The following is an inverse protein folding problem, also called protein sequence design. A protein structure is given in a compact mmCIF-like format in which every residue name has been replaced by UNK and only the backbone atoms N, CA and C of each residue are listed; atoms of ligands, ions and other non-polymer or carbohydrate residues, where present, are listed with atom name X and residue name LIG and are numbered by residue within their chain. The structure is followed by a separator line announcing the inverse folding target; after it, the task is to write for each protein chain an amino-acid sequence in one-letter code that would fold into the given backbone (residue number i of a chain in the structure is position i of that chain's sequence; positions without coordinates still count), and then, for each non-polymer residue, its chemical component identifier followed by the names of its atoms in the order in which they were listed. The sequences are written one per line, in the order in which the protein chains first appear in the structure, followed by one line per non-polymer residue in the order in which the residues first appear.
data_IF_055556070278
#
_entry.id   IF_055556070278
#
_cell.length_a   1.000
_cell.length_b   1.000
_cell.length_c   1.000
_cell.angle_alpha   90.00
_cell.angle_beta   90.00
_cell.angle_gamma   90.00
#
_symmetry.space_group_name_H-M   'P 1'
#
loop_
_entity.id
_entity.type
_entity.pdbx_description
1 polymer ?
#
# COMPACT_ATOMS: atom_id res chain seq x y z
N UNK A 1 66.97 -47.49 16.13
CA UNK A 1 67.95 -47.21 15.49
C UNK A 1 67.65 -47.20 14.15
N UNK A 2 67.48 -46.59 13.14
CA UNK A 2 68.04 -46.84 11.38
C UNK A 2 68.05 -47.93 10.80
N UNK A 3 67.65 -48.12 9.44
CA UNK A 3 68.14 -46.61 8.30
C UNK A 3 67.05 -47.27 7.30
N UNK A 4 66.20 -46.36 6.02
CA UNK A 4 65.39 -46.29 4.90
C UNK A 4 67.28 -46.47 4.07
N UNK A 5 66.63 -47.21 2.82
CA UNK A 5 67.51 -46.75 1.56
C UNK A 5 66.87 -47.62 0.55
N UNK A 6 66.12 -46.59 0.18
CA UNK A 6 65.60 -46.17 -1.71
C UNK A 6 65.81 -47.04 -2.89
N UNK A 7 65.26 -46.80 -4.03
CA UNK A 7 65.88 -46.82 -5.34
C UNK A 7 65.42 -47.96 -5.94
N UNK A 8 65.49 -48.48 -7.42
CA UNK A 8 64.28 -48.13 -8.51
C UNK A 8 64.48 -48.90 -9.82
N UNK A 9 63.40 -48.78 -10.45
CA UNK A 9 63.24 -49.35 -12.11
C UNK A 9 64.21 -50.72 -12.53
N UNK A 10 63.56 -51.13 -13.45
CA UNK A 10 62.82 -50.94 -14.67
C UNK A 10 62.10 -52.72 -15.01
N UNK A 11 61.07 -52.59 -15.33
CA UNK A 11 60.66 -52.94 -17.03
C UNK A 11 61.12 -55.01 -17.11
N UNK A 12 59.71 -56.40 -17.08
CA UNK A 12 59.24 -56.48 -18.13
C UNK A 12 58.60 -57.47 -18.13
N UNK A 13 57.43 -58.19 -18.86
CA UNK A 13 56.40 -58.70 -19.33
C UNK A 13 56.26 -60.49 -18.20
N UNK A 14 55.45 -60.11 -18.22
CA UNK A 14 54.42 -62.29 -18.27
C UNK A 14 54.97 -63.04 -17.88
N UNK A 15 54.00 -63.45 -16.41
CA UNK A 15 53.55 -64.93 -16.34
C UNK A 15 52.27 -64.68 -15.64
N UNK A 16 51.28 -65.50 -16.10
CA UNK A 16 49.62 -65.49 -15.31
C UNK A 16 49.92 -66.64 -14.07
N UNK A 17 49.18 -65.97 -12.88
CA UNK A 17 47.82 -66.35 -11.72
C UNK A 17 48.63 -66.13 -10.55
N UNK A 18 46.98 -66.13 -9.93
CA UNK A 18 46.55 -65.58 -9.45
C UNK A 18 45.30 -64.30 -8.43
N UNK A 19 44.32 -64.43 -8.92
CA UNK A 19 43.24 -64.05 -7.42
C UNK A 19 42.78 -62.45 -7.58
N UNK A 20 41.27 -62.61 -7.29
CA UNK A 20 40.41 -61.44 -6.65
C UNK A 20 39.70 -60.48 -7.11
N UNK A 21 38.14 -61.18 -7.68
CA UNK A 21 37.24 -60.19 -7.38
C UNK A 21 35.97 -60.98 -7.42
N UNK A 22 34.88 -60.81 -6.41
CA UNK A 22 33.73 -61.44 -6.68
C UNK A 22 33.23 -60.19 -6.97
N UNK A 23 32.08 -60.55 -8.16
CA UNK A 23 30.87 -60.08 -8.76
C UNK A 23 29.77 -60.98 -8.36
N UNK A 24 29.07 -61.38 -7.32
CA UNK A 24 27.71 -61.43 -7.42
C UNK A 24 26.83 -60.74 -7.55
N UNK A 25 26.02 -60.34 -8.80
CA UNK A 25 24.77 -59.36 -8.76
C UNK A 25 23.38 -59.73 -7.74
N UNK A 26 23.53 -58.25 -7.54
CA UNK A 26 21.84 -57.77 -7.08
C UNK A 26 20.96 -56.92 -7.24
N UNK A 27 19.57 -58.25 -7.85
CA UNK A 27 18.80 -57.32 -9.25
C UNK A 27 18.22 -55.61 -8.29
N UNK A 28 18.20 -55.33 -8.88
CA UNK A 28 17.83 -53.86 -8.99
C UNK A 28 15.71 -53.77 -8.97
N UNK A 29 15.56 -54.06 -8.19
CA UNK A 29 14.13 -54.43 -8.41
C UNK A 29 13.98 -53.26 -8.29
N UNK A 30 12.88 -52.08 -9.35
CA UNK A 30 12.31 -51.16 -9.69
C UNK A 30 11.46 -51.34 -9.36
N UNK A 31 11.01 -51.11 -8.01
CA UNK A 31 10.07 -50.44 -7.18
C UNK A 31 9.55 -49.16 -7.42
N UNK A 32 8.22 -49.07 -8.41
CA UNK A 32 8.10 -47.58 -9.25
C UNK A 32 6.79 -46.68 -8.10
N UNK A 33 7.16 -45.85 -7.39
CA UNK A 33 6.18 -44.82 -6.40
C UNK A 33 7.18 -43.49 -6.93
N UNK A 34 7.12 -42.84 -7.78
CA UNK A 34 7.94 -41.32 -7.93
C UNK A 34 6.87 -40.50 -8.57
N UNK A 35 5.40 -40.60 -8.58
CA UNK A 35 4.71 -39.61 -9.27
C UNK A 35 4.24 -38.33 -8.07
N UNK A 36 3.97 -38.74 -6.86
CA UNK A 36 3.59 -38.12 -5.72
C UNK A 36 4.55 -36.99 -4.95
N UNK A 37 5.96 -37.44 -5.04
CA UNK A 37 6.69 -36.23 -4.68
C UNK A 37 7.45 -35.48 -5.34
N UNK A 38 7.69 -35.80 -6.98
CA UNK A 38 7.65 -34.85 -7.86
C UNK A 38 6.69 -33.92 -8.22
N UNK A 39 4.71 -34.22 -7.63
CA UNK A 39 3.98 -33.33 -8.34
C UNK A 39 4.10 -32.23 -7.15
N UNK A 40 4.39 -32.85 -5.83
CA UNK A 40 4.59 -32.00 -4.62
C UNK A 40 5.46 -31.12 -4.86
N UNK A 41 6.92 -31.05 -4.91
CA UNK A 41 7.61 -30.44 -5.49
C UNK A 41 7.17 -29.26 -6.48
N UNK A 42 7.24 -29.47 -7.36
CA UNK A 42 6.65 -28.45 -8.90
C UNK A 42 5.73 -27.27 -7.54
N UNK A 43 4.88 -27.89 -7.05
CA UNK A 43 3.38 -26.97 -6.37
C UNK A 43 4.49 -26.29 -5.65
N UNK A 44 5.33 -26.67 -5.03
CA UNK A 44 6.19 -25.92 -4.10
C UNK A 44 6.86 -24.85 -4.38
N UNK A 45 7.49 -25.25 -5.61
CA UNK A 45 8.26 -24.04 -6.44
C UNK A 45 7.23 -23.34 -7.14
N UNK A 46 5.86 -23.46 -7.72
CA UNK A 46 5.33 -22.60 -7.93
C UNK A 46 4.83 -21.79 -6.99
N UNK A 47 4.34 -22.46 -5.70
CA UNK A 47 4.45 -21.35 -4.30
C UNK A 47 4.98 -20.12 -4.22
N UNK A 48 6.02 -20.41 -4.16
CA UNK A 48 7.40 -20.14 -3.75
C UNK A 48 7.35 -18.78 -4.86
N UNK A 49 7.29 -18.96 -6.00
CA UNK A 49 7.98 -18.19 -7.69
C UNK A 49 6.27 -16.59 -7.02
N UNK A 50 5.39 -17.26 -6.72
CA UNK A 50 4.00 -16.72 -6.27
C UNK A 50 4.31 -15.74 -5.19
N UNK A 51 4.98 -16.53 -4.18
CA UNK A 51 4.84 -15.36 -2.75
C UNK A 51 5.71 -14.48 -3.29
N UNK A 52 7.63 -14.75 -3.97
CA UNK A 52 7.90 -13.49 -4.64
C UNK A 52 7.49 -12.83 -5.60
N UNK A 53 6.83 -12.93 -6.41
CA UNK A 53 6.00 -12.08 -7.34
C UNK A 53 4.97 -11.30 -6.62
N UNK A 54 4.60 -11.83 -5.54
CA UNK A 54 3.48 -10.95 -5.10
C UNK A 54 4.48 -9.96 -4.08
N UNK A 55 5.98 -9.70 -4.14
CA UNK A 55 5.92 -9.20 -3.20
C UNK A 55 6.99 -7.59 -4.61
N UNK A 56 6.77 -7.79 -5.35
CA UNK A 56 6.48 -6.58 -6.28
C UNK A 56 5.82 -5.42 -6.10
N UNK A 57 4.65 -5.79 -6.43
CA UNK A 57 3.42 -5.03 -5.78
C UNK A 57 3.52 -3.74 -4.55
N UNK A 58 4.74 -4.41 -3.62
CA UNK A 58 4.94 -3.91 -2.42
C UNK A 58 6.01 -3.04 -2.40
N UNK A 59 7.03 -3.14 -3.37
CA UNK A 59 7.82 -2.28 -3.44
C UNK A 59 7.42 -1.28 -4.96
N UNK A 60 7.01 -1.84 -5.56
CA UNK A 60 5.87 -0.56 -6.39
C UNK A 60 5.25 0.68 -5.14
N UNK A 61 4.49 0.18 -4.42
CA UNK A 61 3.88 1.06 -3.81
C UNK A 61 4.24 1.72 -2.33
N UNK A 62 5.94 1.42 -1.93
CA UNK A 62 6.49 2.09 -1.24
C UNK A 62 7.18 3.10 -2.43
N UNK A 63 7.83 2.55 -3.38
CA UNK A 63 8.38 3.83 -4.31
C UNK A 63 7.22 5.09 -4.40
N UNK A 64 5.84 4.34 -5.19
CA UNK A 64 4.87 5.69 -5.59
C UNK A 64 4.20 6.08 -3.71
N UNK A 65 4.32 5.73 -2.85
CA UNK A 65 4.78 6.14 -1.66
C UNK A 65 5.46 7.54 -1.10
N UNK A 66 6.70 7.00 -1.69
CA UNK A 66 7.55 8.11 -1.13
C UNK A 66 7.76 8.90 -2.27
N UNK A 67 7.49 8.80 -3.36
CA UNK A 67 6.79 9.88 -4.75
C UNK A 67 5.78 10.78 -4.37
N UNK A 68 4.78 10.34 -3.69
CA UNK A 68 3.32 10.91 -3.37
C UNK A 68 3.55 12.12 -1.97
N UNK A 69 4.48 11.89 -1.75
CA UNK A 69 5.08 12.33 0.30
C UNK A 69 4.48 13.82 0.05
N UNK A 70 4.41 14.41 -0.68
CA UNK A 70 4.27 15.73 -0.88
C UNK A 70 2.88 15.99 -1.37
N UNK A 71 1.69 15.80 -0.25
CA UNK A 71 0.61 16.76 -0.97
C UNK A 71 0.53 17.79 -0.36
N UNK A 72 -0.21 18.88 -0.84
CA UNK A 72 -0.65 20.17 -1.14
C UNK A 72 -1.44 20.09 0.53
N UNK A 73 -0.25 20.87 1.37
CA UNK A 73 -1.53 21.15 3.07
C UNK A 73 -0.57 19.63 3.67
N UNK A 74 -0.72 19.02 3.62
CA UNK A 74 -0.73 17.93 4.27
C UNK A 74 0.35 17.04 5.74
N UNK A 75 1.56 17.87 5.39
CA UNK A 75 2.83 18.37 6.30
C UNK A 75 2.04 18.56 7.15
N UNK A 76 1.09 19.39 7.32
CA UNK A 76 0.71 20.40 8.82
C UNK A 76 -0.18 18.90 9.88
N UNK A 77 -0.45 17.92 9.06
CA UNK A 77 -0.99 16.64 9.93
C UNK A 77 -0.60 16.09 10.50
N UNK A 78 -0.86 15.25 11.16
CA UNK A 78 0.41 13.96 11.33
C UNK A 78 0.72 12.71 10.41
N UNK A 79 -0.22 12.79 8.96
CA UNK A 79 -0.50 11.89 8.08
C UNK A 79 0.95 11.62 7.34
N UNK A 80 2.28 12.68 7.28
CA UNK A 80 3.35 11.93 6.54
C UNK A 80 3.84 11.14 7.88
N UNK A 81 3.80 11.08 8.97
CA UNK A 81 4.36 10.38 9.75
C UNK A 81 3.88 8.76 9.67
N UNK A 82 2.52 8.83 9.69
CA UNK A 82 2.05 7.32 9.21
C UNK A 82 2.10 6.88 8.08
N UNK A 83 2.40 7.77 7.14
CA UNK A 83 2.97 7.31 6.04
C UNK A 83 4.50 6.79 5.80
N UNK A 84 5.07 7.12 7.07
CA UNK A 84 6.84 6.77 6.90
C UNK A 84 6.54 5.18 7.68
N UNK A 85 5.72 5.01 8.74
CA UNK A 85 5.41 4.21 9.50
C UNK A 85 5.11 3.01 8.32
N UNK A 86 3.79 2.78 7.84
CA UNK A 86 3.21 1.92 6.40
C UNK A 86 4.33 2.05 5.92
N UNK A 87 5.39 2.63 5.03
CA UNK A 87 6.54 2.36 4.16
C UNK A 87 7.36 1.21 4.89
N UNK A 88 8.06 1.77 6.16
CA UNK A 88 8.94 0.79 7.19
C UNK A 88 8.28 -0.50 7.57
N UNK A 89 6.32 -0.48 7.62
CA UNK A 89 6.14 -1.87 7.47
C UNK A 89 6.17 -2.76 6.62
N UNK A 90 6.05 -1.97 5.20
CA UNK A 90 6.17 -2.61 4.21
C UNK A 90 7.24 -3.13 3.64
N UNK A 91 8.47 -2.85 4.15
CA UNK A 91 10.27 -2.68 4.06
C UNK A 91 10.76 -4.47 5.26
N UNK A 92 9.76 -4.14 5.98
CA UNK A 92 9.36 -4.98 7.10
C UNK A 92 8.98 -6.69 6.97
N UNK A 93 7.69 -6.38 6.22
CA UNK A 93 6.94 -7.61 5.66
C UNK A 93 7.56 -7.93 4.67
N UNK A 94 8.01 -7.18 3.33
CA UNK A 94 9.29 -7.79 2.34
C UNK A 94 10.39 -8.76 2.80
N UNK A 95 10.91 -8.13 3.74
CA UNK A 95 12.21 -9.00 4.33
C UNK A 95 11.63 -9.83 4.71
N UNK A 96 10.55 -10.21 5.43
CA UNK A 96 10.01 -11.87 6.74
C UNK A 96 9.63 -12.15 5.85
N UNK A 97 8.41 -12.02 4.98
CA UNK A 97 8.14 -13.05 3.75
C UNK A 97 9.16 -13.60 2.96
N UNK A 98 10.02 -13.01 2.28
CA UNK A 98 11.52 -13.98 1.74
C UNK A 98 12.02 -14.55 2.68
N UNK A 99 12.62 -13.86 4.25
CA UNK A 99 13.06 -14.40 4.87
C UNK A 99 12.82 -16.01 5.51
N UNK A 100 11.53 -15.84 5.37
CA UNK A 100 10.46 -17.38 5.73
C UNK A 100 10.50 -18.03 4.79
N UNK A 101 10.37 -17.77 3.28
CA UNK A 101 10.46 -18.92 2.15
C UNK A 101 11.92 -19.22 2.26
N UNK A 102 12.92 -19.28 2.30
CA UNK A 102 14.49 -19.10 2.64
C UNK A 102 14.56 -19.90 3.66
N UNK A 103 14.54 -19.61 5.03
CA UNK A 103 14.75 -20.15 6.27
C UNK A 103 13.82 -21.15 6.08
N UNK A 104 13.14 -21.57 5.41
CA UNK A 104 11.55 -22.55 5.74
C UNK A 104 12.30 -24.22 6.05
N UNK A 105 13.84 -24.23 5.81
CA UNK A 105 14.05 -25.88 6.10
C UNK A 105 13.70 -25.96 7.94
N UNK A 106 14.15 -25.09 9.02
CA UNK A 106 14.83 -25.17 9.97
C UNK A 106 13.71 -24.35 11.10
N UNK A 107 12.92 -24.09 10.52
CA UNK A 107 12.31 -23.09 11.52
C UNK A 107 10.70 -22.77 11.11
N UNK A 108 10.19 -23.85 10.68
CA UNK A 108 8.56 -23.45 10.14
C UNK A 108 7.54 -23.00 10.62
N UNK A 109 7.23 -23.41 12.06
CA UNK A 109 6.44 -23.23 12.69
C UNK A 109 6.50 -21.67 13.15
N UNK A 110 7.67 -21.19 13.65
CA UNK A 110 8.66 -20.19 14.44
C UNK A 110 7.91 -19.38 13.15
N UNK A 111 8.51 -19.76 11.96
CA UNK A 111 8.30 -18.39 10.27
C UNK A 111 7.10 -18.40 10.46
N UNK A 112 5.78 -19.33 10.31
CA UNK A 112 4.53 -18.71 10.14
C UNK A 112 4.13 -17.80 11.34
N UNK A 113 4.23 -17.80 12.34
CA UNK A 113 4.01 -16.94 13.29
C UNK A 113 4.58 -15.54 13.35
N UNK A 114 5.61 -15.34 12.76
CA UNK A 114 6.53 -14.16 12.94
C UNK A 114 5.90 -13.52 11.50
N UNK A 115 5.40 -14.17 10.29
CA UNK A 115 4.93 -13.48 9.11
C UNK A 115 3.58 -13.23 9.29
N UNK A 116 2.77 -13.95 10.13
CA UNK A 116 1.14 -13.75 10.60
C UNK A 116 0.87 -12.59 11.12
N UNK A 117 1.92 -12.64 12.43
CA UNK A 117 1.69 -11.27 12.96
C UNK A 117 1.74 -10.54 12.70
N UNK A 118 2.80 -9.89 11.94
CA UNK A 118 3.14 -7.94 11.08
C UNK A 118 1.62 -8.05 9.93
N UNK A 119 1.45 -8.70 9.17
CA UNK A 119 0.45 -8.93 8.34
C UNK A 119 -1.21 -9.03 9.03
N UNK A 120 -1.54 -9.33 9.97
CA UNK A 120 -2.71 -9.36 10.81
C UNK A 120 -2.98 -7.33 11.27
N UNK A 121 -1.63 -7.21 11.70
CA UNK A 121 -1.54 -5.93 11.95
C UNK A 121 -1.81 -4.94 10.87
N UNK A 122 -1.05 -5.34 9.87
CA UNK A 122 -1.06 -4.39 8.45
C UNK A 122 -3.07 -4.60 8.27
N UNK A 123 -3.26 -5.84 7.83
CA UNK A 123 -4.81 -5.78 8.02
C UNK A 123 -5.33 -5.21 8.54
N UNK A 124 -5.38 -5.13 10.02
CA UNK A 124 -6.58 -3.76 11.11
C UNK A 124 -5.95 -2.93 10.65
N UNK A 125 -4.84 -2.16 10.31
CA UNK A 125 -4.55 -0.58 9.70
C UNK A 125 -5.38 0.01 8.27
N UNK A 126 -5.17 -1.43 7.51
CA UNK A 126 -5.60 -1.09 5.79
C UNK A 126 -7.75 -1.20 6.06
N UNK A 127 -7.88 -2.06 6.78
CA UNK A 127 -9.64 -1.70 7.09
C UNK A 127 -9.37 -0.52 8.18
N UNK A 128 -9.06 -0.23 8.87
CA UNK A 128 -9.30 1.06 9.36
C UNK A 128 -8.78 2.58 8.44
N UNK A 129 -8.48 2.42 7.60
CA UNK A 129 -7.98 3.13 6.43
C UNK A 129 -9.21 3.21 5.29
N UNK A 130 -9.84 1.82 5.79
CA UNK A 130 -11.04 2.38 4.62
C UNK A 130 -12.48 2.57 5.30
N UNK A 131 -11.93 2.47 6.37
CA UNK A 131 -12.95 2.88 7.02
C UNK A 131 -14.78 2.15 7.98
N UNK A 132 -14.27 0.66 7.94
CA UNK A 132 -14.66 -0.63 8.10
C UNK A 132 -15.17 -0.57 9.64
N UNK A 133 -14.65 0.19 10.53
CA UNK A 133 -15.02 0.49 11.53
C UNK A 133 -15.16 1.87 12.28
N UNK A 134 -16.52 2.49 11.78
CA UNK A 134 -16.71 3.93 12.01
C UNK A 134 -16.19 4.68 13.64
N UNK A 135 -16.50 3.70 14.60
CA UNK A 135 -15.82 3.84 16.05
C UNK A 135 -14.95 4.04 16.65
N UNK A 136 -13.88 2.97 16.04
CA UNK A 136 -12.87 2.81 16.49
C UNK A 136 -11.92 3.36 15.37
N UNK A 137 -12.11 4.04 14.36
CA UNK A 137 -11.62 4.74 12.96
C UNK A 137 -11.32 6.02 14.04
N UNK A 138 -11.77 6.69 14.31
CA UNK A 138 -11.39 7.69 15.16
C UNK A 138 -10.06 8.24 15.80
N UNK A 139 -9.57 6.94 16.38
CA UNK A 139 -8.55 6.92 16.60
C UNK A 139 -7.10 6.70 15.81
N UNK A 140 -7.51 6.13 14.72
CA UNK A 140 -6.10 5.68 13.62
C UNK A 140 -6.04 6.87 12.75
N UNK A 141 -4.79 7.66 12.57
CA UNK A 141 -4.57 8.55 11.77
C UNK A 141 -4.98 8.18 9.82
N UNK A 142 -5.60 9.17 9.20
CA UNK A 142 -5.73 9.13 8.02
C UNK A 142 -7.04 8.46 8.11
N UNK A 143 -7.94 8.11 9.06
CA UNK A 143 -9.20 7.11 8.63
C UNK A 143 -10.45 7.99 8.71
N UNK A 144 -11.86 7.72 7.68
CA UNK A 144 -12.42 8.73 7.73
C UNK A 144 -12.75 9.60 9.13
N UNK A 145 -12.89 8.91 10.04
CA UNK A 145 -13.49 9.45 11.43
C UNK A 145 -12.26 10.23 11.49
N UNK A 146 -11.06 10.07 12.06
CA UNK A 146 -10.28 10.93 12.41
C UNK A 146 -9.62 11.77 11.76
N UNK A 147 -10.06 12.25 10.55
CA UNK A 147 -9.88 13.39 9.39
C UNK A 147 -10.76 14.62 9.82
N UNK A 148 -12.27 13.77 9.99
CA UNK A 148 -13.43 14.51 10.41
C UNK A 148 -12.76 15.89 11.42
N UNK A 149 -12.72 14.71 12.85
CA UNK A 149 -12.31 15.03 13.75
C UNK A 149 -11.35 16.20 13.78
N UNK A 150 -10.00 16.25 13.39
CA UNK A 150 -8.96 16.87 13.16
C UNK A 150 -9.24 18.32 12.55
N UNK A 151 -10.07 18.01 11.39
CA UNK A 151 -10.51 19.39 10.23
C UNK A 151 -11.18 20.25 10.92
N UNK A 152 -12.32 19.51 11.73
CA UNK A 152 -13.35 20.00 12.30
C UNK A 152 -12.64 21.40 13.44
N UNK A 153 -11.88 20.64 13.81
CA UNK A 153 -11.54 21.96 15.01
C UNK A 153 -10.64 23.04 14.20
N UNK A 154 -11.18 24.36 14.53
CA UNK A 154 -10.61 25.24 14.34
C UNK A 154 -8.84 25.55 14.39
N UNK A 155 -8.62 25.38 15.53
CA UNK A 155 -7.06 25.48 15.42
C UNK A 155 -5.80 25.05 15.00
N UNK A 156 -6.87 23.35 14.44
CA UNK A 156 -6.04 22.51 12.95
C UNK A 156 -6.33 23.20 12.09
N UNK A 157 -7.63 23.86 11.92
CA UNK A 157 -7.81 24.15 10.25
C UNK A 157 -7.41 25.41 9.78
N UNK A 158 -7.13 26.48 10.76
CA UNK A 158 -6.59 27.82 10.90
C UNK A 158 -4.95 27.46 9.90
N UNK A 159 -3.64 26.60 10.22
CA UNK A 159 -3.35 27.07 9.35
C UNK A 159 -3.13 25.74 7.80
N UNK A 160 -4.43 24.50 8.22
CA UNK A 160 -4.63 24.11 6.46
C UNK A 160 -4.70 25.15 5.32
N UNK A 161 -6.04 26.03 6.17
CA UNK A 161 -6.31 27.15 5.08
C UNK A 161 -5.76 27.97 4.86
N UNK A 162 -4.77 28.71 5.37
CA UNK A 162 -3.73 29.48 4.99
C UNK A 162 -2.32 28.92 4.30
N UNK A 163 -2.36 27.30 4.24
CA UNK A 163 -1.72 26.67 3.33
C UNK A 163 -2.69 26.16 2.01
N UNK A 164 -4.06 26.16 1.93
CA UNK A 164 -4.90 26.35 0.62
C UNK A 164 -4.70 27.45 0.23
N UNK A 165 -4.89 28.36 0.50
CA UNK A 165 -4.84 29.77 -0.19
C UNK A 165 -3.73 29.97 -0.88
N UNK A 166 -2.34 29.55 0.23
CA UNK A 166 -0.76 29.78 -0.65
C UNK A 166 -0.38 29.15 -1.96
N UNK A 167 -1.40 27.46 -1.72
CA UNK A 167 -0.86 26.80 -3.14
C UNK A 167 -1.47 27.46 -4.31
N UNK A 168 -2.50 28.79 -4.31
CA UNK A 168 -3.13 29.64 -5.77
C UNK A 168 -3.80 28.61 -6.56
N UNK A 169 -4.34 27.89 -6.09
CA UNK A 169 -5.36 26.43 -7.03
C UNK A 169 -6.48 27.18 -7.05
N UNK A 170 -7.38 28.18 -6.33
CA UNK A 170 -7.87 29.02 -6.68
C UNK A 170 -7.76 30.31 -7.59
N UNK A 171 -6.88 30.83 -7.71
CA UNK A 171 -6.31 31.75 -8.63
C UNK A 171 -5.81 30.96 -9.75
N UNK A 172 -5.35 30.33 -9.86
CA UNK A 172 -4.55 29.33 -11.43
C UNK A 172 -6.04 29.20 -11.92
N UNK A 173 -6.99 28.30 -11.23
CA UNK A 173 -8.44 28.27 -11.52
C UNK A 173 -9.04 29.75 -12.15
N UNK A 174 -9.33 30.68 -11.37
CA UNK A 174 -9.82 31.92 -11.96
C UNK A 174 -8.77 32.54 -13.12
N UNK A 175 -7.41 32.41 -13.55
CA UNK A 175 -7.17 32.87 -14.79
C UNK A 175 -7.45 31.58 -16.27
N UNK A 176 -7.55 30.40 -15.88
CA UNK A 176 -7.55 29.27 -16.15
C UNK A 176 -9.34 29.38 -17.30
N UNK A 177 -9.70 29.77 -16.42
CA UNK A 177 -11.53 30.06 -16.40
C UNK A 177 -11.58 31.19 -17.52
N UNK A 178 -10.58 32.26 -17.26
CA UNK A 178 -10.99 33.78 -17.84
C UNK A 178 -10.16 33.67 -19.35
N UNK A 179 -9.59 32.46 -19.83
CA UNK A 179 -9.12 32.11 -20.72
C UNK A 179 -10.32 31.28 -21.80
N UNK A 180 -10.89 30.29 -21.18
CA UNK A 180 -11.61 29.50 -21.75
C UNK A 180 -13.22 30.04 -21.92
N UNK A 181 -14.14 29.95 -22.75
CA UNK A 181 -15.07 30.36 -22.94
C UNK A 181 -15.93 29.58 -21.89
N UNK A 182 -16.88 30.19 -20.51
CA UNK A 182 -17.63 29.27 -19.61
C UNK A 182 -18.44 28.75 -20.06
N UNK A 183 -19.08 28.20 -21.68
CA UNK A 183 -19.74 27.15 -21.93
C UNK A 183 -18.90 25.80 -22.20
N UNK A 184 -17.59 25.80 -22.29
CA UNK A 184 -16.68 24.90 -22.95
C UNK A 184 -15.52 24.36 -21.83
N UNK A 185 -15.55 25.39 -20.52
CA UNK A 185 -14.82 24.77 -19.25
C UNK A 185 -15.88 23.34 -18.74
N UNK A 186 -15.20 21.97 -18.64
CA UNK A 186 -15.92 21.20 -17.76
C UNK A 186 -15.78 21.23 -16.47
N UNK A 187 -16.90 21.90 -16.19
CA UNK A 187 -17.11 21.63 -14.41
C UNK A 187 -17.10 20.04 -13.88
N UNK A 188 -17.07 18.97 -14.82
CA UNK A 188 -16.40 17.65 -13.98
C UNK A 188 -15.35 17.36 -14.19
N UNK A 189 -14.49 18.69 -14.14
CA UNK A 189 -12.31 17.69 -14.43
C UNK A 189 -12.19 18.92 -12.97
N UNK A 190 -12.76 19.42 -11.61
CA UNK A 190 -12.44 20.23 -10.87
C UNK A 190 -11.88 19.16 -9.77
N UNK A 191 -11.28 19.08 -9.28
CA UNK A 191 -10.60 18.42 -8.17
C UNK A 191 -11.69 18.54 -6.81
N UNK A 192 -11.69 18.33 -6.01
CA UNK A 192 -12.33 18.65 -5.05
C UNK A 192 -12.09 19.66 -4.26
N UNK A 193 -10.95 20.57 -3.94
CA UNK A 193 -10.47 21.42 -3.40
C UNK A 193 -10.98 22.60 -4.18
N UNK A 194 -10.82 22.39 -5.58
CA UNK A 194 -11.19 23.52 -6.38
C UNK A 194 -13.19 23.48 -6.30
N UNK A 195 -13.73 22.89 -6.45
CA UNK A 195 -15.14 22.71 -6.07
C UNK A 195 -15.53 23.23 -4.98
N UNK A 196 -15.00 23.08 -3.63
CA UNK A 196 -15.12 23.29 -2.28
C UNK A 196 -14.69 24.83 -1.69
N UNK A 197 -13.54 24.69 -2.22
CA UNK A 197 -13.07 26.28 -1.72
C UNK A 197 -13.11 27.65 -3.02
N UNK A 198 -13.37 27.03 -4.05
CA UNK A 198 -12.91 27.74 -4.88
C UNK A 198 -14.33 28.65 -5.63
N UNK A 199 -15.35 27.50 -5.33
CA UNK A 199 -16.92 27.93 -6.10
C UNK A 199 -17.81 27.83 -4.95
N UNK A 200 -18.56 28.59 -4.96
CA UNK A 200 -19.95 28.92 -3.28
C UNK A 200 -20.91 27.58 -3.52
N UNK A 201 -21.55 27.39 -2.51
CA UNK A 201 -22.13 25.89 -1.72
C UNK A 201 -23.08 26.50 -3.32
N UNK A 202 -23.80 25.06 -3.27
CA UNK A 202 -25.05 24.55 -4.50
C UNK A 202 -26.07 25.38 -4.02
N UNK A 203 -26.40 25.55 -2.69
CA UNK A 203 -27.37 25.96 -1.90
C UNK A 203 -27.70 27.52 -1.77
N UNK A 204 -26.68 28.46 -2.07
CA UNK A 204 -26.77 29.85 -2.02
C UNK A 204 -27.56 30.10 -3.34
N UNK A 205 -28.40 29.74 -3.78
CA UNK A 205 -28.87 30.40 -5.29
C UNK A 205 -28.03 31.45 -5.69
N UNK A 206 -27.33 31.28 -5.80
CA UNK A 206 -26.17 32.82 -7.09
C UNK A 206 -26.23 32.52 -8.21
N UNK A 207 -26.05 33.93 -9.07
CA UNK A 207 -26.18 33.90 -10.50
C UNK A 207 -24.97 33.35 -11.02
N UNK A 208 -24.58 32.28 -11.54
CA UNK A 208 -23.58 32.10 -12.26
C UNK A 208 -23.39 33.19 -13.39
N UNK A 209 -21.75 33.61 -13.00
CA UNK A 209 -20.89 34.55 -14.50
C UNK A 209 -19.99 34.05 -14.98
N UNK A 210 -18.93 33.96 -13.74
CA UNK A 210 -17.74 32.79 -14.16
C UNK A 210 -17.47 31.47 -12.89
N UNK A 211 -16.35 30.93 -13.24
CA UNK A 211 -16.17 29.60 -12.58
C UNK A 211 -16.38 30.26 -10.89
N UNK A 212 -15.01 31.01 -10.59
CA UNK A 212 -14.80 31.45 -9.41
C UNK A 212 -15.95 32.90 -9.09
N UNK A 213 -16.62 33.17 -10.10
CA UNK A 213 -17.88 34.28 -9.93
C UNK A 213 -18.97 34.08 -9.88
N UNK A 214 -19.64 35.04 -8.85
CA UNK A 214 -21.08 34.37 -8.51
C UNK A 214 -21.84 35.46 -8.20
N UNK A 215 -22.46 36.20 -9.07
CA UNK A 215 -23.76 37.43 -8.07
C UNK A 215 -24.56 36.71 -7.21
N UNK A 216 -24.67 37.46 -5.82
CA UNK A 216 -25.51 37.23 -5.15
C UNK A 216 -26.93 37.88 -5.78
N UNK A 217 -28.14 37.29 -6.17
CA UNK A 217 -28.80 37.94 -6.23
C UNK A 217 -29.85 38.84 -5.06
N UNK A 218 -29.83 40.05 -4.93
CA UNK A 218 -30.69 40.68 -5.17
C UNK A 218 -31.78 40.69 -4.04
N UNK A 219 -32.95 39.46 -4.09
CA UNK A 219 -34.05 39.58 -3.83
C UNK A 219 -33.90 38.47 -2.76
N UNK A 220 -33.38 37.45 -2.56
CA UNK A 220 -33.77 36.09 -1.63
C UNK A 220 -32.48 35.96 -1.15
N UNK A 221 -32.95 36.16 0.37
CA UNK A 221 -32.32 35.61 1.50
C UNK A 221 -33.17 36.61 2.69
N UNK A 222 -34.71 35.75 2.71
CA UNK A 222 -35.88 35.81 3.62
C UNK A 222 -35.42 35.40 4.78
N UNK A 223 -34.30 34.04 4.90
CA UNK A 223 -33.83 33.08 5.60
C UNK A 223 -33.36 33.49 7.01
N UNK A 224 -33.60 32.62 8.45
CA UNK A 224 -32.07 33.14 8.88
C UNK A 224 -31.02 33.10 7.91
N UNK A 225 -29.51 33.35 8.23
CA UNK A 225 -28.35 33.82 7.69
C UNK A 225 -27.90 32.44 7.69
N UNK A 226 -27.37 31.91 6.60
CA UNK A 226 -26.78 30.66 5.69
C UNK A 226 -25.64 31.20 5.97
N UNK A 227 -25.02 29.86 7.28
CA UNK A 227 -23.54 30.20 7.69
C UNK A 227 -22.54 30.33 6.59
N UNK A 228 -22.91 29.59 5.58
CA UNK A 228 -21.91 29.44 4.49
C UNK A 228 -22.01 30.72 3.26
N UNK A 229 -22.87 30.36 3.18
CA UNK A 229 -23.15 31.63 1.49
C UNK A 229 -22.60 33.19 2.15
N UNK A 230 -22.73 33.72 3.34
CA UNK A 230 -22.58 34.78 3.59
C UNK A 230 -20.80 34.99 3.90
N UNK A 231 -19.98 33.30 4.32
CA UNK A 231 -18.84 33.17 4.33
C UNK A 231 -18.29 33.61 3.12
N UNK A 232 -19.31 33.08 2.25
CA UNK A 232 -18.17 32.99 0.90
C UNK A 232 -18.43 34.81 -0.02
N UNK A 233 -16.72 34.67 -0.48
CA UNK A 233 -16.77 36.25 -1.07
C UNK A 233 -16.21 36.36 -2.53
N UNK A 234 -16.62 37.09 -3.93
CA UNK A 234 -16.29 37.16 -5.07
C UNK A 234 -14.88 38.02 -4.92
N UNK A 235 -14.10 37.57 -3.95
CA UNK A 235 -12.95 37.84 -3.78
C UNK A 235 -11.51 36.63 -3.84
N UNK A 236 -11.09 36.70 -4.64
CA UNK A 236 -10.14 35.30 -4.90
C UNK A 236 -9.18 35.09 -4.24
N UNK A 237 -8.93 36.50 -3.16
CA UNK A 237 -7.97 36.49 -1.51
C UNK A 237 -8.86 35.94 -0.26
N UNK A 238 -10.25 35.60 -0.47
CA UNK A 238 -11.14 35.21 0.59
C UNK A 238 -12.15 34.16 0.48
N UNK A 239 -12.56 33.88 -0.99
CA UNK A 239 -13.48 32.84 -1.65
C UNK A 239 -14.15 31.88 -0.54
N UNK A 240 -14.10 30.77 -0.38
CA UNK A 240 -14.93 29.59 0.98
C UNK A 240 -13.79 29.40 1.24
N UNK A 241 -12.38 29.76 1.60
CA UNK A 241 -11.54 28.88 2.28
C UNK A 241 -12.19 28.79 4.24
N UNK A 242 -13.03 29.44 4.44
CA UNK A 242 -13.37 28.94 5.69
C UNK A 242 -14.96 28.44 5.40
N UNK A 243 -15.45 27.82 4.45
CA UNK A 243 -16.90 27.11 4.82
C UNK A 243 -16.46 25.79 5.23
N UNK A 244 -17.66 24.98 5.20
CA UNK A 244 -17.66 23.66 5.90
C UNK A 244 -17.81 22.89 4.57
N UNK A 245 -18.02 23.30 3.22
CA UNK A 245 -17.90 22.91 1.94
C UNK A 245 -16.41 23.16 1.55
N UNK A 246 -15.62 23.95 2.20
CA UNK A 246 -14.02 23.71 1.81
C UNK A 246 -13.49 22.47 2.47
N UNK A 247 -13.58 22.46 4.03
CA UNK A 247 -13.27 21.64 4.89
C UNK A 247 -14.20 19.68 4.86
N UNK A 248 -14.96 19.94 4.04
CA UNK A 248 -15.66 18.83 3.44
C UNK A 248 -14.98 18.12 2.27
N UNK A 249 -14.62 18.89 1.22
CA UNK A 249 -13.22 18.80 0.30
C UNK A 249 -12.04 18.51 0.29
N UNK A 250 -11.70 19.38 1.34
CA UNK A 250 -10.29 18.73 1.95
C UNK A 250 -10.42 17.61 2.48
N UNK A 251 -11.08 17.21 2.89
CA UNK A 251 -11.42 15.33 3.51
C UNK A 251 -11.51 14.37 3.10
N UNK A 252 -12.60 14.88 2.15
CA UNK A 252 -12.68 13.85 0.66
C UNK A 252 -11.32 13.50 -0.07
N UNK A 253 -10.49 14.67 -0.41
CA UNK A 253 -9.57 14.73 -0.84
C UNK A 253 -8.78 13.82 -0.33
N UNK A 254 -8.47 14.09 0.83
CA UNK A 254 -7.49 13.14 1.96
C UNK A 254 -7.98 11.65 1.98
N UNK A 255 -9.63 11.22 2.26
CA UNK A 255 -10.20 10.15 2.35
C UNK A 255 -9.82 9.35 1.44
N UNK A 256 -10.44 10.11 -0.19
CA UNK A 256 -9.30 9.45 -1.27
C UNK A 256 -7.97 8.43 -1.46
N UNK A 257 -7.19 9.45 -1.28
CA UNK A 257 -6.10 8.61 -0.72
C UNK A 257 -6.01 7.44 -0.33
N UNK A 258 -6.35 7.77 1.06
CA UNK A 258 -6.18 6.89 2.04
C UNK A 258 -6.78 5.50 1.96
N UNK A 259 -8.29 5.42 1.15
CA UNK A 259 -8.94 4.78 0.94
C UNK A 259 -8.31 3.47 -0.27
N UNK A 260 -7.54 4.24 -1.10
CA UNK A 260 -7.16 3.69 -2.30
C UNK A 260 -5.58 2.92 -1.73
N UNK A 261 -4.90 3.44 -0.75
CA UNK A 261 -4.03 3.01 0.33
C UNK A 261 -4.47 1.65 1.36
N UNK A 262 -5.42 1.88 1.63
CA UNK A 262 -6.28 0.97 2.60
C UNK A 262 -6.47 -0.11 1.76
N UNK A 263 -7.15 0.13 0.78
CA UNK A 263 -7.43 -1.37 -0.33
C UNK A 263 -6.55 -2.53 -0.50
N UNK A 264 -5.19 -1.47 -0.94
CA UNK A 264 -4.43 -2.08 -1.29
C UNK A 264 -3.95 -2.73 -0.62
N UNK A 265 -3.93 -2.60 1.13
CA UNK A 265 -3.13 -3.04 1.90
C UNK A 265 -3.75 -4.32 2.27
N UNK A 266 -5.05 -4.54 2.14
CA UNK A 266 -6.17 -5.48 2.59
C UNK A 266 -5.86 -6.15 1.41
N UNK A 267 -6.19 -6.06 0.21
CA UNK A 267 -5.83 -6.73 -0.97
C UNK A 267 -4.79 -7.81 -1.03
N UNK A 268 -3.69 -7.10 -0.95
CA UNK A 268 -2.19 -7.45 -0.88
C UNK A 268 -2.14 -8.25 0.40
N UNK A 269 -2.17 -7.88 1.83
CA UNK A 269 -2.40 -9.30 2.85
C UNK A 269 -3.07 -10.04 2.74
N UNK A 270 -4.17 -10.02 2.06
CA UNK A 270 -5.01 -11.22 1.94
C UNK A 270 -4.46 -12.42 1.31
N UNK A 271 -3.56 -11.84 0.11
CA UNK A 271 -3.75 -13.08 -0.96
C UNK A 271 -1.83 -13.13 -0.47
N UNK A 272 -0.89 -12.34 0.40
CA UNK A 272 -0.14 -12.84 0.73
C UNK A 272 -0.26 -14.17 2.66
N UNK A 273 -1.40 -13.94 3.08
CA UNK A 273 -1.96 -14.63 4.33
C UNK A 273 -1.91 -15.60 3.10
N UNK A 274 -3.15 -16.02 2.43
CA UNK A 274 -3.24 -16.90 1.92
C UNK A 274 -2.35 -17.84 1.03
N UNK A 275 -1.05 -17.23 0.41
CA UNK A 275 -0.13 -17.63 -0.51
C UNK A 275 0.96 -18.36 1.10
N UNK A 276 1.56 -17.49 2.24
CA UNK A 276 1.96 -17.91 3.28
C UNK A 276 1.25 -19.27 3.75
N UNK A 277 -0.33 -19.67 4.24
CA UNK A 277 -0.99 -20.42 4.51
C UNK A 277 -1.21 -21.58 3.86
N UNK A 278 -1.15 -21.52 2.56
CA UNK A 278 -0.74 -22.81 1.49
C UNK A 278 0.21 -23.44 1.37
N UNK A 279 1.50 -22.67 1.52
CA UNK A 279 2.89 -22.39 1.52
C UNK A 279 3.07 -23.46 2.76
N UNK A 280 2.67 -23.66 3.96
CA UNK A 280 2.64 -24.13 4.82
C UNK A 280 2.17 -24.99 5.25
N UNK A 281 0.69 -25.22 4.61
CA UNK A 281 0.31 -26.50 4.35
C UNK A 281 0.47 -27.33 3.46
N UNK A 282 1.40 -27.11 2.33
CA UNK A 282 1.80 -28.09 1.56
C UNK A 282 3.24 -28.08 1.90
N UNK A 283 3.87 -27.66 2.93
CA UNK A 283 5.05 -27.96 3.62
C UNK A 283 4.82 -28.90 4.37
N UNK A 284 3.43 -29.01 5.45
CA UNK A 284 3.38 -29.88 6.14
C UNK A 284 3.10 -31.60 5.69
N UNK A 285 2.19 -31.29 4.45
CA UNK A 285 1.53 -32.48 3.30
C UNK A 285 3.25 -33.06 3.25
N UNK A 286 4.34 -32.56 2.77
CA UNK A 286 5.71 -32.96 2.23
C UNK A 286 6.43 -34.14 3.54
N UNK A 287 6.29 -33.47 4.53
CA UNK A 287 7.21 -33.60 5.74
C UNK A 287 6.80 -35.25 6.51
N UNK A 288 5.09 -35.05 6.26
CA UNK A 288 4.37 -36.13 6.99
C UNK A 288 3.28 -37.07 6.45
N UNK A 289 3.10 -36.60 4.91
CA UNK A 289 2.93 -38.09 4.20
C UNK A 289 3.97 -38.67 3.25
N UNK A 290 5.38 -38.44 3.83
CA UNK A 290 6.19 -39.12 3.29
C UNK A 290 7.11 -39.40 4.36
#
# INVERSE_FOLDING_TARGET
MAENGNQTTTTHEATVEKQTTAKLTTNKTKDQMPTTTSAVKRILFSLNTISFLLSFPILFCIVWLLYVRHGNCEHLLPLPKLQNGVVVGLIFLFVISNGVVFLRSRFLMLGLIVVMVPLIVILTIGSALIGAYPLESRFIPGSPGWLKMVVNNDNNWNPIQSCIYNTRTCQDLAVQSSMIKSYDFPMKHLSPIESGCCIPPSNCDMKYVNITYWEKKADVYNGPPDTECDLWQNNVNKLCYNCYSCRKSFINTLRRKWYKLGVFLVVMTILLIVSHLLLFVVTMWDRYAS
#
